data_IF_109314012198
#
_entry.id   IF_109314012198
#
_cell.length_a   1.000
_cell.length_b   1.000
_cell.length_c   1.000
_cell.angle_alpha   90.00
_cell.angle_beta   90.00
_cell.angle_gamma   90.00
#
_symmetry.space_group_name_H-M   'P 1'
#
loop_
_entity.id
_entity.type
_entity.pdbx_description
1 polymer ?
#
# COMPACT_ATOMS: atom_id res chain seq x y z
N UNK A 1 27.13 -13.75 26.26
CA UNK A 1 26.45 -13.53 25.36
C UNK A 1 25.85 -12.32 24.99
N UNK A 2 25.24 -11.36 26.13
CA UNK A 2 25.50 -10.44 25.59
C UNK A 2 26.21 -9.14 25.11
N UNK A 3 27.45 -9.54 25.41
CA UNK A 3 28.59 -8.59 24.84
C UNK A 3 28.97 -9.13 23.47
N UNK A 4 28.79 -10.29 22.91
CA UNK A 4 28.64 -10.42 21.28
C UNK A 4 27.71 -9.64 20.42
N UNK A 5 26.68 -9.67 21.14
CA UNK A 5 25.53 -8.71 20.55
C UNK A 5 25.79 -7.20 20.30
N UNK A 6 26.52 -6.68 21.12
CA UNK A 6 26.70 -5.21 21.91
C UNK A 6 28.05 -4.84 21.01
N UNK A 7 28.83 -6.29 20.35
CA UNK A 7 29.93 -5.75 19.31
C UNK A 7 29.64 -5.60 18.18
N UNK A 8 28.61 -6.96 17.62
CA UNK A 8 27.89 -6.84 16.26
C UNK A 8 27.71 -5.58 16.23
N UNK A 9 26.93 -5.23 17.15
CA UNK A 9 25.83 -4.07 16.94
C UNK A 9 26.71 -2.77 16.75
N UNK A 10 27.67 -2.44 17.32
CA UNK A 10 28.97 -1.46 17.52
C UNK A 10 29.39 -2.04 15.71
N UNK A 11 30.02 -3.04 15.83
CA UNK A 11 30.80 -3.34 14.40
C UNK A 11 29.79 -2.33 13.06
N UNK A 12 28.36 -3.16 13.36
CA UNK A 12 27.53 -2.95 12.11
C UNK A 12 27.73 -1.37 12.34
N UNK A 13 27.42 -0.30 13.20
CA UNK A 13 26.48 1.07 13.22
C UNK A 13 28.12 1.50 13.01
N UNK A 14 29.24 1.25 12.78
CA UNK A 14 30.64 1.89 13.09
C UNK A 14 30.83 1.78 11.65
N UNK A 15 30.82 0.66 11.17
CA UNK A 15 31.19 0.02 9.82
C UNK A 15 30.63 0.87 8.70
N UNK A 16 28.94 1.12 9.24
CA UNK A 16 28.16 1.74 8.43
C UNK A 16 28.32 3.07 8.26
N UNK A 17 28.82 3.75 9.40
CA UNK A 17 29.16 4.90 9.88
C UNK A 17 30.09 5.48 8.47
N UNK A 18 31.43 4.57 9.24
CA UNK A 18 33.12 4.87 8.59
C UNK A 18 32.89 4.91 6.97
N UNK A 19 31.70 4.30 6.14
CA UNK A 19 31.69 4.19 4.94
C UNK A 19 31.06 5.60 4.34
N UNK A 20 31.67 6.38 3.16
CA UNK A 20 30.83 7.21 2.00
C UNK A 20 29.71 6.18 1.50
N UNK A 21 30.48 5.09 0.87
CA UNK A 21 29.52 5.19 0.19
C UNK A 21 28.24 3.76 0.65
N UNK A 22 28.53 3.22 2.04
CA UNK A 22 27.54 2.82 3.03
C UNK A 22 26.28 3.64 2.97
N UNK A 23 26.58 4.71 3.29
CA UNK A 23 25.65 5.85 3.84
C UNK A 23 25.03 6.65 2.39
N UNK A 24 25.66 6.49 1.15
CA UNK A 24 25.36 7.10 -0.05
C UNK A 24 23.55 5.82 -0.32
N UNK A 25 24.30 4.67 -0.09
CA UNK A 25 23.70 3.73 -0.97
C UNK A 25 22.41 3.70 0.12
N UNK A 26 22.66 3.40 0.93
CA UNK A 26 21.81 3.68 2.55
C UNK A 26 20.35 4.55 1.80
N UNK A 27 20.87 6.16 1.93
CA UNK A 27 20.22 7.53 1.28
C UNK A 27 19.72 6.64 0.05
N UNK A 28 20.38 6.47 -0.86
CA UNK A 28 19.58 5.94 -1.99
C UNK A 28 18.26 4.77 -2.04
N UNK A 29 18.48 4.11 -0.94
CA UNK A 29 17.64 2.87 -0.47
C UNK A 29 15.77 3.63 0.23
N UNK A 30 16.29 4.42 1.01
CA UNK A 30 15.36 5.29 1.68
C UNK A 30 14.76 5.90 0.62
N UNK A 31 15.12 6.91 -0.16
CA UNK A 31 14.78 7.77 -1.47
C UNK A 31 13.80 7.05 -2.44
N UNK A 32 14.34 5.93 -2.66
CA UNK A 32 14.05 4.63 -3.57
C UNK A 32 12.71 4.45 -2.55
N UNK A 33 12.61 3.86 -1.27
CA UNK A 33 11.26 3.38 -0.90
C UNK A 33 10.75 4.50 -0.45
N UNK A 34 11.08 5.54 -0.53
CA UNK A 34 10.28 6.85 0.14
C UNK A 34 9.62 7.34 -1.32
N UNK A 35 10.39 7.68 -2.65
CA UNK A 35 9.33 7.48 -3.83
C UNK A 35 8.85 6.09 -4.56
N UNK A 36 9.32 5.07 -4.07
CA UNK A 36 8.15 4.13 -4.49
C UNK A 36 6.84 4.39 -3.55
N UNK A 37 7.01 4.33 -2.64
CA UNK A 37 5.62 4.33 -1.19
C UNK A 37 4.70 5.20 -1.67
N UNK A 38 5.46 6.72 -2.26
CA UNK A 38 4.61 7.75 -2.33
C UNK A 38 3.75 7.70 -3.50
N UNK A 39 4.72 7.45 -5.39
CA UNK A 39 3.95 6.82 -6.13
C UNK A 39 3.39 6.00 -6.10
N UNK A 40 3.17 4.47 -5.93
CA UNK A 40 2.74 3.72 -5.46
C UNK A 40 1.29 4.40 -4.29
N UNK A 41 1.54 5.06 -2.87
CA UNK A 41 0.46 5.27 -2.75
C UNK A 41 -0.20 6.82 -3.63
N UNK A 42 0.35 7.32 -4.19
CA UNK A 42 -0.40 8.02 -4.73
C UNK A 42 -1.54 7.91 -6.40
N UNK A 43 -0.65 6.86 -6.88
CA UNK A 43 -1.36 5.88 -7.85
C UNK A 43 -2.33 4.88 -7.52
N UNK A 44 -1.91 4.10 -6.58
CA UNK A 44 -2.88 3.23 -5.69
C UNK A 44 -4.56 3.47 -4.55
N UNK A 45 -3.92 4.62 -4.14
CA UNK A 45 -5.13 5.93 -3.63
C UNK A 45 -5.55 6.86 -3.94
N UNK A 46 -5.03 7.38 -5.36
CA UNK A 46 -5.87 8.84 -6.14
C UNK A 46 -7.33 8.39 -6.36
N UNK A 47 -7.64 6.96 -6.74
CA UNK A 47 -8.82 6.58 -7.32
C UNK A 47 -9.74 6.30 -6.23
N UNK A 48 -9.49 6.06 -4.49
CA UNK A 48 -9.61 6.05 -3.54
C UNK A 48 -10.32 7.44 -2.97
N UNK A 49 -10.22 8.74 -3.32
CA UNK A 49 -10.67 9.78 -2.72
C UNK A 49 -11.02 11.39 -3.94
N UNK A 50 -10.88 10.82 -5.11
CA UNK A 50 -10.66 11.87 -6.32
C UNK A 50 -11.69 11.34 -7.40
N UNK A 51 -12.78 10.71 -6.94
CA UNK A 51 -13.32 10.23 -8.42
C UNK A 51 -15.11 10.07 -7.68
N UNK A 52 -14.93 10.55 -6.66
CA UNK A 52 -17.04 10.43 -6.49
C UNK A 52 -17.31 11.95 -5.52
N UNK A 53 -18.08 12.63 -5.98
CA UNK A 53 -18.68 13.36 -5.30
C UNK A 53 -19.59 12.85 -4.32
N UNK A 54 -19.79 11.44 -3.99
CA UNK A 54 -20.69 10.32 -3.39
C UNK A 54 -20.04 8.94 -3.63
N UNK A 55 -19.49 8.61 -2.49
CA UNK A 55 -18.91 6.97 -2.19
C UNK A 55 -20.48 6.42 -2.03
N UNK A 56 -21.61 6.99 -1.70
CA UNK A 56 -22.94 6.28 -1.89
C UNK A 56 -23.56 5.79 -3.02
N UNK A 57 -22.77 5.85 -4.22
CA UNK A 57 -23.48 5.63 -5.63
C UNK A 57 -22.78 4.43 -6.61
N UNK A 58 -21.83 3.94 -6.05
CA UNK A 58 -21.58 3.26 -6.97
C UNK A 58 -21.06 1.77 -5.65
N UNK A 59 -21.81 1.42 -4.31
CA UNK A 59 -21.88 0.76 -3.81
C UNK A 59 -24.11 0.24 -4.22
N UNK A 60 -24.36 1.32 -4.31
CA UNK A 60 -25.87 1.16 -4.71
C UNK A 60 -25.93 0.08 -5.97
N UNK A 61 -25.41 0.52 -6.89
CA UNK A 61 -25.61 -0.54 -8.10
C UNK A 61 -24.97 -1.62 -8.23
N UNK A 62 -23.69 -1.74 -7.86
CA UNK A 62 -23.74 -3.40 -7.40
C UNK A 62 -24.40 -4.39 -6.61
N UNK A 63 -24.96 -3.67 -5.80
CA UNK A 63 -26.21 -3.98 -4.90
C UNK A 63 -27.53 -4.36 -5.13
N UNK A 64 -27.84 -2.94 -6.26
CA UNK A 64 -29.07 -3.44 -7.40
C UNK A 64 -29.10 -5.09 -7.80
N UNK A 65 -27.82 -5.06 -9.01
CA UNK A 65 -27.50 -5.78 -9.48
C UNK A 65 -27.62 -7.37 -9.28
N UNK A 66 -26.64 -7.27 -7.56
CA UNK A 66 -27.33 -8.75 -6.76
C UNK A 66 -28.69 -8.96 -6.75
N UNK A 67 -29.07 -8.15 -6.15
CA UNK A 67 -30.75 -8.15 -5.54
C UNK A 67 -31.87 -8.29 -7.04
N UNK A 68 -31.49 -7.83 -8.03
CA UNK A 68 -32.47 -8.52 -9.03
C UNK A 68 -32.13 -9.40 -9.86
N UNK A 69 -30.52 -10.21 -10.09
CA UNK A 69 -30.66 -11.46 -9.99
C UNK A 69 -30.57 -12.89 -9.08
N UNK A 70 -31.06 -12.18 -7.72
CA UNK A 70 -31.77 -12.89 -6.48
C UNK A 70 -33.07 -13.12 -6.71
N UNK A 71 -33.48 -12.15 -7.46
CA UNK A 71 -35.31 -12.17 -6.88
C UNK A 71 -35.56 -13.32 -8.63
N UNK A 72 -36.33 -14.48 -8.66
CA UNK A 72 -36.80 -15.46 -10.00
C UNK A 72 -38.31 -14.67 -10.31
N UNK A 73 -38.66 -13.60 -10.13
CA UNK A 73 -39.83 -13.08 -11.63
C UNK A 73 -39.92 -13.12 -12.53
N UNK A 74 -40.09 -14.43 -12.92
CA UNK A 74 -41.34 -14.66 -14.38
C UNK A 74 -42.84 -15.15 -13.65
N UNK A 75 -43.70 -15.04 -13.30
CA UNK A 75 -44.83 -15.58 -13.01
C UNK A 75 -45.02 -16.27 -14.80
N UNK A 76 -44.91 -17.60 -15.36
CA UNK A 76 -45.25 -18.35 -15.92
C UNK A 76 -46.74 -17.80 -16.64
N UNK A 77 -46.77 -16.96 -17.55
CA UNK A 77 -48.19 -16.69 -17.87
C UNK A 77 -48.73 -17.77 -18.65
N UNK A 78 -49.26 -18.44 -18.87
CA UNK A 78 -50.24 -19.45 -19.39
C UNK A 78 -51.68 -19.02 -19.50
#
# INVERSE_FOLDING_TARGET
MKNALLAVWNFYLEGFRSMTLGRTLWVIILLKLFVMFFILKLFFFPNFLSDHPTEAEKGAYVGNELIERALPEKPIDF
#
